data_IF_154727967530
#
_entry.id   IF_154727967530
#
_cell.length_a   1.000
_cell.length_b   1.000
_cell.length_c   1.000
_cell.angle_alpha   90.00
_cell.angle_beta   90.00
_cell.angle_gamma   90.00
#
_symmetry.space_group_name_H-M   'P 1'
#
loop_
_entity.id
_entity.type
_entity.pdbx_description
1 polymer ?
#
# COMPACT_ATOMS: atom_id res chain seq x y z
N UNK A 1 19.69 -12.52 3.50
CA UNK A 1 19.91 -11.37 4.11
C UNK A 1 18.76 -10.35 3.40
N UNK A 2 19.61 -10.09 1.99
CA UNK A 2 18.88 -8.87 1.11
C UNK A 2 17.41 -9.86 0.65
N UNK A 3 17.21 -10.59 0.50
CA UNK A 3 15.94 -11.15 -0.15
C UNK A 3 14.74 -11.70 0.72
N UNK A 4 15.03 -11.66 2.66
CA UNK A 4 14.44 -11.84 2.97
C UNK A 4 13.99 -9.79 3.53
N UNK A 5 14.91 -9.00 3.40
CA UNK A 5 14.22 -7.84 3.49
C UNK A 5 13.56 -7.22 2.53
N UNK A 6 14.09 -7.66 0.92
CA UNK A 6 13.26 -7.21 -0.10
C UNK A 6 12.07 -7.89 0.01
N UNK A 7 11.17 -9.10 0.65
CA UNK A 7 10.34 -9.28 0.46
C UNK A 7 9.58 -8.78 1.20
N UNK A 8 9.96 -8.53 3.09
CA UNK A 8 9.30 -8.02 3.50
C UNK A 8 8.62 -6.47 3.46
N UNK A 9 9.89 -5.55 2.46
CA UNK A 9 9.22 -4.09 1.93
C UNK A 9 8.46 -4.50 0.97
N UNK A 10 7.99 -5.31 0.06
CA UNK A 10 7.07 -5.79 -0.77
C UNK A 10 5.54 -6.19 0.10
N UNK A 11 5.64 -6.78 0.87
CA UNK A 11 4.62 -7.18 1.74
C UNK A 11 4.10 -5.78 2.09
N UNK A 12 4.80 -4.93 2.59
CA UNK A 12 4.35 -3.42 3.32
C UNK A 12 3.79 -2.97 2.24
N UNK A 13 4.99 -2.64 0.83
CA UNK A 13 4.18 -2.04 0.03
C UNK A 13 3.16 -2.46 -0.81
N UNK A 14 2.90 -3.33 -1.10
CA UNK A 14 1.65 -4.42 -1.76
C UNK A 14 0.47 -4.05 -1.30
N UNK A 15 0.53 -3.86 0.19
CA UNK A 15 -0.71 -3.67 0.81
C UNK A 15 -0.93 -1.90 0.97
N UNK A 16 -0.48 -1.10 0.35
CA UNK A 16 -0.49 0.30 0.52
C UNK A 16 -0.69 0.03 -0.97
N UNK A 17 -0.21 -0.29 -1.67
CA UNK A 17 -0.66 -0.21 -3.20
C UNK A 17 -1.67 -0.88 -3.51
N UNK A 18 -2.65 -2.08 -3.01
CA UNK A 18 -4.09 -2.58 -3.32
C UNK A 18 -4.96 -1.91 -2.77
N UNK A 19 -4.97 -1.53 -1.08
CA UNK A 19 -5.88 -0.41 -0.98
C UNK A 19 -5.53 0.87 -1.26
N UNK A 20 -4.74 1.38 -2.03
CA UNK A 20 -4.76 2.77 -2.58
C UNK A 20 -5.40 2.49 -3.58
N UNK A 21 -5.10 1.42 -4.75
CA UNK A 21 -5.94 1.50 -5.90
C UNK A 21 -7.70 1.21 -5.51
N UNK A 22 -7.86 0.20 -4.84
CA UNK A 22 -9.28 0.11 -3.81
C UNK A 22 -10.08 1.70 -3.78
N UNK A 23 -8.89 2.60 -2.98
CA UNK A 23 -9.92 3.35 -3.01
C UNK A 23 -9.82 4.59 -4.13
N UNK A 24 -9.01 4.51 -5.03
CA UNK A 24 -8.93 5.26 -6.25
C UNK A 24 -10.17 5.00 -7.05
N UNK A 25 -10.47 3.61 -7.25
CA UNK A 25 -12.07 3.33 -7.65
C UNK A 25 -13.02 3.87 -7.27
N UNK A 26 -12.91 4.28 -6.33
CA UNK A 26 -14.16 5.44 -5.42
C UNK A 26 -14.24 6.70 -5.90
N UNK A 27 -13.47 7.22 -6.50
CA UNK A 27 -13.38 8.77 -7.28
C UNK A 27 -14.25 9.19 -7.88
N UNK A 28 -15.27 10.02 -7.58
CA UNK A 28 -16.50 10.61 -8.75
C UNK A 28 -17.66 9.57 -7.99
N UNK A 29 -17.43 8.68 -6.56
CA UNK A 29 -18.62 7.68 -6.49
C UNK A 29 -18.31 7.80 -4.87
N UNK A 30 -18.28 8.55 -4.20
CA UNK A 30 -18.66 8.96 -2.76
C UNK A 30 -19.42 9.48 -2.46
N UNK A 31 -20.21 8.91 -1.43
CA UNK A 31 -21.35 9.39 -0.67
C UNK A 31 -21.48 11.03 -0.94
N UNK A 32 -20.69 11.84 -0.80
CA UNK A 32 -20.61 13.21 -0.93
C UNK A 32 -19.27 13.91 -1.68
N UNK A 33 -19.03 14.81 -1.32
CA UNK A 33 -18.09 15.71 -2.16
C UNK A 33 -16.71 15.55 -1.57
N UNK A 34 -16.65 16.19 -0.03
CA UNK A 34 -16.04 15.55 1.22
C UNK A 34 -15.17 14.10 1.25
N UNK A 35 -16.18 13.16 1.20
CA UNK A 35 -16.02 12.00 1.30
C UNK A 35 -14.91 11.55 0.03
N UNK A 36 -15.47 11.74 -1.21
CA UNK A 36 -14.69 11.63 -2.85
C UNK A 36 -13.49 11.83 -2.09
N UNK A 37 -13.51 13.49 -1.68
CA UNK A 37 -11.69 13.95 -1.51
C UNK A 37 -11.40 13.47 -0.88
N UNK A 38 -11.90 13.27 0.51
CA UNK A 38 -11.23 12.57 1.22
C UNK A 38 -10.78 11.05 1.38
N UNK A 39 -11.51 10.09 0.59
CA UNK A 39 -11.19 8.63 0.19
C UNK A 39 -10.03 8.78 -1.41
N UNK A 40 -10.03 9.95 -2.14
CA UNK A 40 -9.02 10.39 -3.19
C UNK A 40 -7.61 10.68 -2.38
N UNK A 41 -7.47 11.82 -1.25
CA UNK A 41 -6.21 11.62 -0.64
C UNK A 41 -5.56 10.76 0.12
N UNK A 42 -6.16 9.54 0.53
CA UNK A 42 -5.90 8.80 1.29
C UNK A 42 -5.42 7.84 0.39
N UNK A 43 -6.16 7.82 -0.96
CA UNK A 43 -5.66 7.00 -2.17
C UNK A 43 -3.77 7.71 -2.52
N UNK A 44 -3.90 9.28 -2.56
CA UNK A 44 -2.93 9.56 -3.28
C UNK A 44 -1.78 8.86 -1.93
N UNK A 45 -1.78 9.95 -1.08
CA UNK A 45 -0.69 9.23 0.15
C UNK A 45 -0.66 7.94 -0.04
N UNK A 46 -1.17 6.78 0.33
CA UNK A 46 -0.70 5.56 0.13
C UNK A 46 0.00 5.01 -1.03
N UNK A 47 -0.39 5.73 -2.42
CA UNK A 47 0.26 5.43 -3.68
C UNK A 47 2.19 6.05 -3.41
N UNK A 48 2.02 7.23 -2.62
CA UNK A 48 3.03 8.35 -2.00
C UNK A 48 3.98 7.25 -1.52
N UNK A 49 3.37 6.96 -0.51
CA UNK A 49 4.56 5.58 0.33
C UNK A 49 4.68 4.39 -0.48
N UNK A 50 4.13 3.62 -1.33
CA UNK A 50 4.24 2.88 -2.25
C UNK A 50 5.42 2.83 -3.35
N UNK A 51 5.59 4.19 -3.35
CA UNK A 51 6.63 5.02 -4.50
C UNK A 51 7.92 4.63 -3.57
N UNK A 52 8.15 5.47 -2.32
CA UNK A 52 8.97 5.07 -1.53
C UNK A 52 9.72 4.16 -1.11
N UNK A 53 8.79 2.80 -0.91
CA UNK A 53 8.87 1.57 -0.68
C UNK A 53 9.53 0.50 -1.94
N UNK A 54 8.97 0.78 -3.19
CA UNK A 54 9.44 0.49 -4.34
C UNK A 54 10.93 0.88 -4.64
N UNK A 55 11.40 1.98 -4.38
CA UNK A 55 12.87 2.65 -4.52
C UNK A 55 13.51 2.40 -3.81
N UNK A 56 13.29 1.83 -2.93
CA UNK A 56 13.80 1.44 -1.71
C UNK A 56 14.58 -0.24 -1.98
N UNK A 57 13.31 -0.78 -2.03
CA UNK A 57 13.12 -2.48 -2.86
C UNK A 57 14.16 -2.41 -3.76
N UNK A 58 13.86 -1.91 -4.84
CA UNK A 58 14.74 -1.55 -6.36
C UNK A 58 16.34 -1.78 -5.73
N UNK A 59 16.44 -0.21 -4.75
CA UNK A 59 18.18 -0.34 -4.07
C UNK A 59 18.41 -1.69 -3.32
N UNK A 60 17.90 -2.30 -2.91
CA UNK A 60 18.12 -3.59 -2.37
C UNK A 60 18.30 -4.83 -3.04
N UNK A 61 17.42 -4.80 -4.43
CA UNK A 61 17.25 -6.04 -4.83
C UNK A 61 18.83 -6.00 -6.02
N UNK A 62 18.90 -4.46 -6.79
CA UNK A 62 20.18 -4.12 -7.26
C UNK A 62 20.12 -5.22 -8.65
N UNK A 63 19.26 -5.42 -9.16
CA UNK A 63 18.73 -6.24 -10.13
C UNK A 63 18.52 -5.38 -11.82
N UNK A 64 18.36 -4.27 -11.31
CA UNK A 64 18.21 -2.67 -12.46
C UNK A 64 17.13 -2.79 -12.70
N UNK A 65 15.70 -3.54 -12.05
CA UNK A 65 14.16 -3.08 -12.20
C UNK A 65 14.43 -1.74 -11.58
N UNK A 66 13.26 -0.33 -11.95
CA UNK A 66 12.79 0.15 -11.29
C UNK A 66 11.54 0.15 -10.45
N UNK A 67 10.82 1.60 -9.67
CA UNK A 67 10.07 1.26 -8.96
C UNK A 67 8.97 0.68 -9.79
N UNK A 68 8.51 1.05 -11.27
CA UNK A 68 7.78 0.57 -12.00
C UNK A 68 7.33 -0.64 -12.58
N UNK A 69 8.67 -1.12 -12.39
CA UNK A 69 8.80 -2.22 -13.17
C UNK A 69 8.23 -3.40 -11.79
N UNK A 70 8.69 -3.07 -10.64
CA UNK A 70 8.33 -3.69 -9.68
C UNK A 70 7.10 -3.91 -9.67
N UNK A 71 6.26 -2.59 -9.14
CA UNK A 71 4.79 -2.28 -9.29
C UNK A 71 3.60 -2.96 -10.39
N UNK A 72 4.44 -3.45 -11.83
CA UNK A 72 3.19 -3.34 -13.36
C UNK A 72 4.25 -4.79 -13.32
N UNK A 73 4.93 -5.48 -13.70
CA UNK A 73 5.56 -6.18 -14.23
C UNK A 73 5.62 -7.80 -12.94
N UNK A 74 4.77 -7.49 -12.05
CA UNK A 74 5.12 -8.77 -11.25
C UNK A 74 3.58 -9.31 -11.60
N UNK A 75 3.37 -10.66 -11.12
CA UNK A 75 1.96 -11.71 -11.27
C UNK A 75 1.41 -11.64 -10.07
N UNK A 76 0.33 -12.04 -10.20
CA UNK A 76 -0.85 -12.33 -8.30
C UNK A 76 -0.38 -12.90 -7.78
N UNK A 77 0.38 -14.07 -8.14
CA UNK A 77 1.17 -14.53 -6.88
C UNK A 77 2.74 -13.87 -6.60
N UNK A 78 2.77 -13.30 -6.99
CA UNK A 78 3.93 -12.18 -6.41
C UNK A 78 3.94 -11.38 -5.30
N UNK A 79 2.40 -10.85 -5.41
CA UNK A 79 1.89 -10.05 -4.41
C UNK A 79 1.65 -10.28 -3.52
N UNK A 80 2.68 -9.81 -2.25
CA UNK A 80 2.34 -10.55 -0.73
C UNK A 80 1.53 -9.29 -0.12
N UNK A 81 0.47 -8.68 -0.08
CA UNK A 81 -0.44 -8.23 0.34
C UNK A 81 -1.56 -9.32 1.26
N UNK A 82 -2.16 -8.09 2.42
CA UNK A 82 -3.08 -8.91 3.42
C UNK A 82 -3.89 -9.23 2.38
N UNK A 83 -5.21 -10.22 2.62
CA UNK A 83 -6.31 -10.60 2.20
C UNK A 83 -6.87 -9.38 2.59
N UNK A 84 -7.05 -8.37 3.54
CA UNK A 84 -7.89 -7.47 3.87
C UNK A 84 -7.76 -6.56 2.59
N UNK A 85 -7.10 -5.64 2.29
CA UNK A 85 -7.24 -4.52 1.60
C UNK A 85 -7.39 -4.75 0.18
N UNK A 86 -7.36 -6.40 -0.34
CA UNK A 86 -7.77 -6.40 -1.87
C UNK A 86 -9.62 -7.06 -2.00
N UNK A 87 -10.22 -6.92 -0.42
CA UNK A 87 -11.68 -7.34 -0.92
C UNK A 87 -12.53 -5.69 -1.30
N UNK A 88 -13.37 -6.25 -2.44
CA UNK A 88 -13.71 -5.51 -3.36
C UNK A 88 -14.54 -4.10 -2.33
N UNK A 89 -14.77 -3.32 -3.14
CA UNK A 89 -15.56 -2.13 -2.43
C UNK A 89 -16.83 -2.34 -2.59
N UNK A 90 -18.09 -2.20 -1.66
CA UNK A 90 -19.63 -2.54 -1.91
C UNK A 90 -20.06 -1.66 -1.52
N UNK A 91 -20.47 -1.09 -0.45
CA UNK A 91 -20.81 -0.14 0.14
C UNK A 91 -19.91 0.48 1.27
N UNK A 92 -20.61 2.18 1.37
CA UNK A 92 -18.83 2.56 2.11
C UNK A 92 -19.16 2.61 3.79
N UNK A 93 -20.01 1.82 4.28
CA UNK A 93 -19.42 1.43 5.45
C UNK A 93 -18.55 0.13 5.49
N UNK A 94 -18.70 -0.32 4.33
CA UNK A 94 -17.81 -1.67 4.01
C UNK A 94 -16.31 -1.71 4.05
N UNK A 95 -16.28 0.05 3.07
CA UNK A 95 -14.50 0.83 2.80
C UNK A 95 -14.55 1.16 3.77
N UNK A 96 -15.43 1.81 4.80
CA UNK A 96 -14.84 2.44 6.24
C UNK A 96 -14.30 1.43 7.29
N UNK A 97 -15.08 0.21 7.14
CA UNK A 97 -14.70 -0.78 8.14
C UNK A 97 -13.08 -1.03 7.43
N UNK A 98 -13.16 -1.81 6.09
CA UNK A 98 -11.31 -1.78 6.32
C UNK A 98 -10.64 -0.77 6.00
N UNK A 99 -11.04 0.15 5.97
CA UNK A 99 -9.89 1.35 6.13
C UNK A 99 -9.46 1.65 7.27
N UNK A 100 -10.76 1.57 8.19
CA UNK A 100 -10.28 1.54 9.80
C UNK A 100 -9.61 0.66 10.44
N UNK A 101 -9.74 -0.71 10.18
CA UNK A 101 -8.97 -2.17 10.69
C UNK A 101 -7.39 -1.53 9.75
N UNK A 102 -7.40 -1.17 8.89
CA UNK A 102 -6.15 -0.89 7.94
C UNK A 102 -5.49 0.41 8.80
N UNK A 103 -5.86 1.35 8.71
CA UNK A 103 -5.36 2.52 9.56
C UNK A 103 -5.05 2.45 10.47
N UNK A 104 -5.22 1.79 11.84
CA UNK A 104 -5.06 1.26 12.95
C UNK A 104 -4.05 0.17 13.17
N UNK A 105 -4.27 -0.76 12.47
CA UNK A 105 -2.68 -1.33 11.95
C UNK A 105 -1.54 -0.64 11.78
N UNK A 106 -2.01 0.36 10.34
CA UNK A 106 -0.80 0.55 10.05
C UNK A 106 -0.33 1.91 10.96
N UNK A 107 -1.09 2.55 11.64
CA UNK A 107 -0.40 3.26 12.53
C UNK A 107 0.38 2.75 13.58
N UNK A 108 0.18 1.54 14.32
CA UNK A 108 0.74 1.14 15.55
C UNK A 108 1.89 -0.03 14.72
N UNK A 109 2.12 -0.16 13.31
CA UNK A 109 2.82 -0.74 12.37
C UNK A 109 4.53 0.51 12.46
N UNK A 110 3.70 1.51 12.08
CA UNK A 110 4.78 2.62 11.46
C UNK A 110 5.16 2.86 12.86
N UNK A 111 4.48 3.22 13.64
CA UNK A 111 5.22 3.75 15.02
C UNK A 111 6.42 3.10 15.52
N UNK A 112 6.27 1.57 15.44
CA UNK A 112 7.62 0.46 15.67
C UNK A 112 8.59 0.50 14.79
N UNK A 113 8.22 0.70 13.09
CA UNK A 113 8.97 0.52 12.49
C UNK A 113 10.19 2.01 12.47
N UNK A 114 9.63 2.92 13.10
CA UNK A 114 10.47 4.13 12.87
C UNK A 114 11.57 3.73 13.62
N UNK A 115 11.85 2.46 14.73
CA UNK A 115 12.75 2.11 15.89
C UNK A 115 13.73 0.88 15.12
N UNK A 116 13.34 0.64 14.00
CA UNK A 116 14.10 0.14 13.06
C UNK A 116 15.38 0.96 13.02
N UNK A 117 16.43 -0.23 12.88
CA UNK A 117 18.33 -0.41 12.98
C UNK A 117 18.30 -0.26 11.21
N UNK A 118 17.41 -0.29 10.19
CA UNK A 118 17.50 -0.24 9.56
C UNK A 118 17.30 1.51 8.63
N UNK A 119 18.55 1.94 8.16
CA UNK A 119 19.00 3.55 7.90
C UNK A 119 18.68 3.49 6.48
N UNK A 120 17.66 3.82 6.08
CA UNK A 120 17.54 3.64 4.05
C UNK A 120 18.25 4.81 3.30
#
# INVERSE_FOLDING_TARGET
>A
MTKHLFKYILGIADNSLILGQRLGELCGHGPNLETDIACTNISLDLLGQVRSYFQYASKIIGDGRDEDDIAMMRKEREYLNVLLVEQPNTDFAYVMARQFLFDVYHFLFLQELQKSKDLT
#
